data_IF_674972146476
#
_entry.id   IF_674972146476
#
_cell.length_a   1.000
_cell.length_b   1.000
_cell.length_c   1.000
_cell.angle_alpha   90.00
_cell.angle_beta   90.00
_cell.angle_gamma   90.00
#
_symmetry.space_group_name_H-M   'P 1'
#
loop_
_entity.id
_entity.type
_entity.pdbx_description
1 polymer ?
#
# COMPACT_ATOMS: atom_id res chain seq x y z
N UNK A 1 2.85 -6.45 23.41
CA UNK A 1 2.71 -7.19 22.04
C UNK A 1 3.96 -8.17 22.68
N UNK A 2 3.78 -9.04 22.35
CA UNK A 2 5.52 -10.26 22.32
C UNK A 2 6.02 -9.92 21.51
N UNK A 3 7.47 -9.95 21.74
CA UNK A 3 8.95 -9.40 20.42
C UNK A 3 8.75 -10.74 19.79
N UNK A 4 8.47 -12.29 19.98
CA UNK A 4 8.35 -13.30 19.42
C UNK A 4 7.15 -13.08 18.44
N UNK A 5 6.22 -12.59 18.72
CA UNK A 5 4.75 -12.03 17.80
C UNK A 5 5.44 -11.58 16.56
N UNK A 6 5.78 -10.15 17.15
CA UNK A 6 6.44 -9.48 15.98
C UNK A 6 7.29 -9.88 15.20
N UNK A 7 8.06 -10.80 15.17
CA UNK A 7 9.26 -11.41 14.69
C UNK A 7 8.81 -12.01 13.64
N UNK A 8 7.87 -13.24 14.18
CA UNK A 8 7.39 -14.36 13.46
C UNK A 8 6.63 -13.40 12.61
N UNK A 9 5.94 -12.33 12.39
CA UNK A 9 5.22 -11.35 11.36
C UNK A 9 6.07 -11.14 10.73
N UNK A 10 6.99 -10.47 11.13
CA UNK A 10 8.18 -9.45 9.95
C UNK A 10 8.73 -10.75 9.02
N UNK A 11 9.34 -11.68 10.09
CA UNK A 11 9.69 -13.06 9.01
C UNK A 11 8.70 -13.54 7.83
N UNK A 12 7.34 -13.77 8.07
CA UNK A 12 6.32 -13.78 7.05
C UNK A 12 6.03 -13.11 6.19
N UNK A 13 6.27 -11.34 6.23
CA UNK A 13 6.30 -10.23 5.34
C UNK A 13 7.21 -10.24 5.05
N UNK A 14 8.83 -10.64 4.90
CA UNK A 14 9.74 -10.77 4.54
C UNK A 14 10.02 -11.60 3.76
N UNK A 15 9.58 -12.80 3.85
CA UNK A 15 9.48 -13.88 2.91
C UNK A 15 8.61 -13.44 1.48
N UNK A 16 7.15 -12.60 1.32
CA UNK A 16 5.98 -12.57 0.56
C UNK A 16 7.00 -11.31 0.15
N UNK A 17 6.90 -9.80 0.92
CA UNK A 17 7.70 -8.72 0.16
C UNK A 17 8.79 -8.12 0.56
N UNK A 18 9.47 -7.57 -0.33
CA UNK A 18 10.44 -7.04 -0.43
C UNK A 18 10.35 -6.07 0.55
N UNK A 19 10.91 -6.30 1.66
CA UNK A 19 10.71 -5.66 3.41
C UNK A 19 11.83 -5.43 3.97
N UNK A 20 12.19 -4.19 4.38
CA UNK A 20 13.46 -4.45 5.25
C UNK A 20 13.29 -4.08 6.71
N UNK A 21 12.91 -4.55 8.04
CA UNK A 21 12.94 -3.48 9.06
C UNK A 21 14.59 -2.53 9.70
N UNK A 22 14.71 -1.50 8.85
CA UNK A 22 15.35 -0.67 9.20
C UNK A 22 15.06 0.17 9.46
N UNK A 23 14.54 0.32 10.82
CA UNK A 23 13.76 2.20 11.57
C UNK A 23 12.27 2.01 10.79
N UNK A 24 11.98 3.18 10.44
CA UNK A 24 10.66 3.44 10.38
C UNK A 24 10.17 2.85 9.13
N UNK A 25 9.01 2.11 8.78
CA UNK A 25 7.96 1.87 7.71
C UNK A 25 8.07 2.93 7.18
N UNK A 26 8.93 2.89 6.03
CA UNK A 26 8.72 3.96 4.59
C UNK A 26 7.72 2.83 3.89
N UNK A 27 8.23 1.63 3.46
CA UNK A 27 7.41 0.60 2.38
C UNK A 27 6.63 0.11 3.14
N UNK A 28 5.33 -0.10 2.46
CA UNK A 28 5.23 -1.39 2.40
C UNK A 28 4.07 -1.73 1.21
N UNK A 29 3.81 -2.78 0.99
CA UNK A 29 3.65 -3.25 -0.27
C UNK A 29 3.30 -2.66 -1.62
N UNK A 30 4.47 -0.92 -1.76
CA UNK A 30 4.19 -0.65 -2.69
C UNK A 30 3.69 1.08 -2.26
N UNK A 31 2.88 0.85 -1.08
CA UNK A 31 2.84 1.96 -0.56
C UNK A 31 4.10 2.80 0.12
N UNK A 32 4.24 3.79 -0.04
CA UNK A 32 5.20 4.49 0.86
C UNK A 32 4.14 5.36 2.11
N UNK A 33 5.14 5.00 3.01
CA UNK A 33 4.30 5.43 4.17
C UNK A 33 5.51 6.38 4.77
N UNK A 34 4.93 7.67 5.30
CA UNK A 34 5.90 9.05 5.48
C UNK A 34 4.67 9.12 7.11
N UNK A 35 5.84 8.76 8.08
CA UNK A 35 5.45 9.01 9.73
C UNK A 35 5.40 10.65 10.12
N UNK A 36 5.05 11.17 10.08
CA UNK A 36 4.98 12.64 10.91
C UNK A 36 4.90 12.65 12.19
N UNK A 37 4.84 13.32 12.70
CA UNK A 37 4.71 13.45 14.65
C UNK A 37 3.20 12.98 14.79
N UNK A 38 2.03 13.73 14.62
CA UNK A 38 0.33 13.32 14.19
C UNK A 38 -0.04 13.08 13.47
N UNK A 39 0.47 12.53 12.03
CA UNK A 39 0.16 11.80 11.24
C UNK A 39 0.87 10.64 10.48
N UNK A 40 -0.03 9.94 9.83
CA UNK A 40 0.52 8.82 8.76
C UNK A 40 -0.38 9.42 7.27
N UNK A 41 1.57 9.87 6.61
CA UNK A 41 0.72 9.98 5.54
C UNK A 41 1.03 9.01 3.97
N UNK A 42 0.56 8.38 3.43
CA UNK A 42 0.43 7.22 2.25
C UNK A 42 0.28 7.43 1.30
N UNK A 43 0.84 6.79 0.03
CA UNK A 43 1.07 6.96 -1.37
C UNK A 43 1.25 5.96 -2.11
N UNK A 44 0.90 5.81 -3.30
CA UNK A 44 0.81 4.16 -3.91
C UNK A 44 1.96 4.96 -5.21
N UNK A 45 1.79 6.05 -5.34
CA UNK A 45 2.45 6.60 -6.50
C UNK A 45 4.15 5.85 -7.11
N UNK A 46 4.93 5.70 -6.67
CA UNK A 46 6.12 4.69 -6.83
C UNK A 46 5.35 3.45 -7.60
N UNK A 47 4.31 2.94 -6.98
CA UNK A 47 3.94 1.48 -6.99
C UNK A 47 3.45 1.49 -8.32
N UNK A 48 1.67 2.45 -8.38
CA UNK A 48 1.31 2.50 -9.78
C UNK A 48 2.21 2.83 -11.04
N UNK A 49 3.31 3.77 -10.66
CA UNK A 49 4.22 3.89 -11.92
C UNK A 49 5.38 2.47 -12.03
N UNK A 50 5.35 1.50 -11.22
CA UNK A 50 6.51 0.20 -11.06
C UNK A 50 5.68 -0.54 -12.03
N UNK A 51 4.18 -0.45 -11.66
CA UNK A 51 2.82 -1.24 -12.84
C UNK A 51 3.25 -1.05 -14.21
N UNK A 52 3.04 0.40 -14.52
CA UNK A 52 3.13 0.74 -15.30
C UNK A 52 4.15 0.35 -16.58
N UNK A 53 5.55 1.29 -15.47
CA UNK A 53 6.87 0.25 -16.32
C UNK A 53 6.55 -0.99 -16.39
N UNK A 54 6.51 -2.31 -15.71
CA UNK A 54 6.40 -3.28 -15.57
C UNK A 54 5.80 -3.84 -16.76
N UNK A 55 4.16 -3.49 -17.63
CA UNK A 55 3.90 -3.73 -18.33
C UNK A 55 4.16 -2.93 -19.85
N UNK A 56 5.21 -2.72 -19.27
CA UNK A 56 5.72 -1.42 -20.80
C UNK A 56 5.09 -0.34 -21.34
N UNK A 57 3.85 0.55 -20.16
CA UNK A 57 2.72 1.23 -20.72
C UNK A 57 3.61 2.75 -20.36
N UNK A 58 4.73 3.05 -20.11
CA UNK A 58 4.98 4.81 -20.05
C UNK A 58 5.22 5.20 -21.09
N UNK A 59 5.04 4.79 -22.24
CA UNK A 59 4.84 5.68 -23.41
C UNK A 59 3.26 5.50 -24.21
N UNK A 60 2.31 4.84 -23.57
CA UNK A 60 1.41 4.72 -23.46
C UNK A 60 0.39 5.66 -23.60
N UNK A 61 -0.31 6.48 -24.97
CA UNK A 61 -1.06 7.43 -24.86
C UNK A 61 -1.78 7.89 -23.77
N UNK A 62 -2.22 8.90 -23.11
CA UNK A 62 -3.60 9.26 -22.64
C UNK A 62 -4.79 8.89 -23.38
N UNK A 63 -5.44 8.03 -22.74
CA UNK A 63 -6.87 7.91 -22.81
C UNK A 63 -7.74 8.79 -22.28
N UNK A 64 -8.52 9.73 -22.08
CA UNK A 64 -9.45 10.19 -21.53
C UNK A 64 -10.82 8.95 -21.13
N UNK A 65 -10.49 7.88 -20.41
CA UNK A 65 -11.49 7.06 -19.85
C UNK A 65 -12.44 7.90 -18.42
N UNK A 66 -13.44 8.17 -18.39
CA UNK A 66 -13.96 9.26 -17.64
C UNK A 66 -13.85 8.05 -16.04
N UNK A 67 -13.27 8.10 -15.31
CA UNK A 67 -13.62 7.33 -13.81
C UNK A 67 -15.27 8.14 -13.58
N UNK A 68 -15.80 6.62 -13.00
CA UNK A 68 -16.87 6.74 -12.39
C UNK A 68 -16.98 7.80 -11.24
N UNK A 69 -17.72 9.41 -11.43
CA UNK A 69 -18.04 9.96 -10.70
C UNK A 69 -18.64 9.64 -9.37
N UNK A 70 -18.94 8.49 -9.62
CA UNK A 70 -20.71 8.00 -9.01
C UNK A 70 -20.35 7.05 -7.80
N UNK A 71 -18.90 6.58 -7.62
CA UNK A 71 -18.10 5.59 -7.02
C UNK A 71 -18.25 6.28 -5.89
N UNK A 72 -19.14 6.30 -4.49
CA UNK A 72 -18.97 6.64 -3.48
C UNK A 72 -18.57 5.38 -2.77
N UNK A 73 -17.38 6.03 -1.58
CA UNK A 73 -16.76 4.97 -1.09
C UNK A 73 -17.94 5.20 -0.03
N UNK A 74 -18.46 3.61 0.26
CA UNK A 74 -19.43 3.79 1.14
C UNK A 74 -18.90 2.67 2.69
N UNK A 75 -18.98 3.40 3.84
CA UNK A 75 -18.53 2.33 4.86
C UNK A 75 -19.64 0.80 4.30
N UNK A 76 -19.17 -0.03 3.99
CA UNK A 76 -20.05 -1.33 3.85
C UNK A 76 -20.16 -2.06 5.54
N UNK A 77 -21.38 -1.81 5.77
CA UNK A 77 -22.20 -1.96 7.13
C UNK A 77 -22.34 -3.76 6.90
N UNK A 78 -22.09 -4.39 6.20
CA UNK A 78 -22.22 -5.56 6.33
C UNK A 78 -20.92 -6.50 6.03
N UNK A 79 -19.67 -5.38 5.41
CA UNK A 79 -18.50 -6.10 5.86
C UNK A 79 -18.11 -6.65 6.61
N UNK A 80 -17.05 -8.05 6.85
CA UNK A 80 -16.48 -8.85 7.68
C UNK A 80 -15.94 -7.55 8.39
N UNK A 81 -15.93 -7.26 9.98
CA UNK A 81 -14.88 -6.41 10.91
C UNK A 81 -13.23 -7.05 10.55
N UNK A 82 -12.57 -6.65 9.96
CA UNK A 82 -11.40 -7.29 9.42
C UNK A 82 -10.87 -6.37 11.09
N UNK A 83 -10.53 -7.61 11.96
CA UNK A 83 -10.00 -6.89 12.93
C UNK A 83 -8.16 -6.47 12.70
N UNK A 84 -8.01 -5.24 13.60
CA UNK A 84 -6.99 -4.21 13.66
C UNK A 84 -5.93 -5.09 14.28
#
# INVERSE_FOLDING_TARGET
>A
MSSKMVQHFVQQMQSEFEMSLVGELTYFLGLQVKQMEDTIFISQSKYARNIVKKFGMEGAAHKRTPAATHLKLTKDEKGVDVDQ
#
